data_IF_809293219659
#
_entry.id   IF_809293219659
#
_cell.length_a   1.000
_cell.length_b   1.000
_cell.length_c   1.000
_cell.angle_alpha   90.00
_cell.angle_beta   90.00
_cell.angle_gamma   90.00
#
_symmetry.space_group_name_H-M   'P 1'
#
loop_
_entity.id
_entity.type
_entity.pdbx_description
1 polymer ?
#
# COMPACT_ATOMS: atom_id res chain seq x y z
N UNK A 1 -17.00 16.78 2.55
CA UNK A 1 -16.19 16.32 1.38
C UNK A 1 -15.99 14.69 1.21
N UNK A 2 -16.16 13.89 0.17
CA UNK A 2 -16.07 12.55 -0.12
C UNK A 2 -15.00 12.38 -0.74
N UNK A 3 -14.16 12.22 -0.14
CA UNK A 3 -13.07 11.10 -0.65
C UNK A 3 -13.00 10.01 -1.57
N UNK A 4 -12.82 10.12 -2.24
CA UNK A 4 -13.06 9.27 -3.64
C UNK A 4 -12.23 7.91 -3.40
N UNK A 5 -12.81 7.37 -2.55
CA UNK A 5 -12.82 5.34 -2.39
C UNK A 5 -12.01 5.30 -4.04
N UNK A 6 -10.38 4.76 -3.88
CA UNK A 6 -9.93 5.50 -4.53
C UNK A 6 -10.18 4.17 -5.62
N UNK A 7 -11.59 2.82 -5.49
CA UNK A 7 -11.04 1.84 -6.40
C UNK A 7 -10.19 1.64 -7.85
N UNK A 8 -9.58 1.67 -7.34
CA UNK A 8 -8.29 1.48 -8.65
C UNK A 8 -8.46 0.36 -8.96
N UNK A 9 -8.37 0.45 -10.40
CA UNK A 9 -8.40 -0.86 -11.41
C UNK A 9 -6.87 -1.43 -10.89
N UNK A 10 -6.65 -2.59 -11.14
CA UNK A 10 -5.25 -3.11 -10.94
C UNK A 10 -4.41 -2.54 -11.53
N UNK A 11 -4.77 -1.91 -12.87
CA UNK A 11 -4.07 -1.23 -13.63
C UNK A 11 -3.79 0.30 -13.04
N UNK A 12 -3.95 1.14 -12.88
CA UNK A 12 -3.86 2.00 -11.92
C UNK A 12 -3.04 2.06 -10.67
N UNK A 13 -3.35 0.75 -9.91
CA UNK A 13 -2.85 0.93 -8.88
C UNK A 13 -1.46 0.21 -9.04
N UNK A 14 -1.29 -0.54 -9.68
CA UNK A 14 0.46 -0.94 -10.46
C UNK A 14 0.93 0.33 -11.17
N UNK A 15 0.73 0.85 -11.76
CA UNK A 15 0.86 2.08 -12.09
C UNK A 15 1.41 3.57 -11.18
N UNK A 16 0.55 3.78 -10.43
CA UNK A 16 0.92 4.36 -8.86
C UNK A 16 2.30 3.76 -7.93
N UNK A 17 2.09 2.61 -8.13
CA UNK A 17 3.19 1.76 -7.47
C UNK A 17 4.21 1.96 -8.32
N UNK A 18 4.51 1.83 -9.00
CA UNK A 18 5.76 1.63 -10.42
C UNK A 18 6.10 2.70 -10.57
N UNK A 19 5.37 4.29 -10.57
CA UNK A 19 5.67 5.55 -10.43
C UNK A 19 6.57 5.96 -9.00
N UNK A 20 6.09 5.37 -7.59
CA UNK A 20 6.92 5.54 -6.72
C UNK A 20 8.57 4.97 -6.72
N UNK A 21 8.83 3.70 -7.80
CA UNK A 21 9.77 2.85 -7.76
C UNK A 21 9.79 1.78 -7.36
N UNK A 22 8.54 1.30 -7.18
CA UNK A 22 7.84 -0.32 -6.13
C UNK A 22 7.59 -1.16 -7.55
N UNK A 23 8.30 -2.18 -7.45
CA UNK A 23 7.86 -3.66 -8.30
C UNK A 23 6.85 -4.19 -8.05
N UNK A 24 5.67 -4.89 -8.54
CA UNK A 24 5.38 -6.17 -8.19
C UNK A 24 6.15 -7.28 -8.01
N UNK A 25 5.57 -7.95 -6.96
CA UNK A 25 5.90 -9.07 -6.53
C UNK A 25 5.07 -10.13 -6.35
N UNK A 26 5.19 -11.25 -6.53
CA UNK A 26 3.93 -12.35 -7.31
C UNK A 26 2.99 -12.97 -5.77
N UNK A 27 3.68 -12.02 -4.76
CA UNK A 27 2.87 -12.68 -3.50
C UNK A 27 1.66 -11.85 -3.30
N UNK A 28 0.79 -12.30 -2.78
CA UNK A 28 -0.87 -11.27 -2.12
C UNK A 28 -1.15 -11.16 -0.87
N UNK A 29 -1.52 -10.44 -0.20
CA UNK A 29 -1.76 -10.25 1.29
C UNK A 29 -3.36 -9.71 1.59
N UNK A 30 -3.68 -9.98 2.78
CA UNK A 30 -5.04 -10.00 2.81
C UNK A 30 -6.54 -10.60 1.91
N UNK A 31 -6.28 -11.72 1.34
CA UNK A 31 -7.01 -12.26 0.55
C UNK A 31 -6.92 -12.12 -1.16
N UNK A 32 -5.51 -11.54 -1.13
CA UNK A 32 -5.53 -11.18 -2.93
C UNK A 32 -5.14 -9.78 -3.26
N UNK A 33 -4.88 -8.78 -2.30
CA UNK A 33 -3.83 -7.57 -2.49
C UNK A 33 -2.81 -7.99 -2.98
N UNK A 34 -2.59 -7.19 -4.02
CA UNK A 34 -1.11 -7.02 -4.64
C UNK A 34 -0.15 -6.46 -4.21
N UNK A 35 1.23 -7.18 -3.56
CA UNK A 35 2.02 -6.15 -3.17
C UNK A 35 3.35 -6.40 -4.00
N UNK A 36 4.10 -4.48 -3.59
CA UNK A 36 5.19 -4.21 -3.99
C UNK A 36 6.07 -4.42 -3.25
N UNK A 37 7.35 -4.14 -4.03
CA UNK A 37 8.82 -3.92 -3.13
C UNK A 37 9.28 -2.62 -4.00
N UNK A 38 10.42 -2.10 -2.97
CA UNK A 38 11.51 -1.36 -3.20
C UNK A 38 12.08 -1.55 -2.16
N UNK A 39 13.36 -1.96 -2.73
CA UNK A 39 14.96 -2.52 -1.82
C UNK A 39 13.94 -3.06 -0.84
N UNK A 40 14.29 -3.30 0.69
CA UNK A 40 13.82 -3.30 1.69
C UNK A 40 12.24 -3.10 2.14
N UNK A 41 11.77 -2.75 1.19
CA UNK A 41 10.41 -1.67 1.51
C UNK A 41 8.78 -2.79 0.75
N UNK A 42 8.12 -2.97 1.30
CA UNK A 42 7.14 -3.33 0.79
C UNK A 42 5.88 -2.37 1.11
N UNK A 43 4.75 -2.49 0.52
CA UNK A 43 3.71 -1.99 0.27
C UNK A 43 2.69 -2.23 -0.23
N UNK A 44 1.02 -2.30 0.07
CA UNK A 44 0.11 -2.55 -0.36
C UNK A 44 -1.13 -1.52 -0.11
N UNK A 45 -2.24 -1.60 -0.83
CA UNK A 45 -2.67 -0.79 -1.17
C UNK A 45 -3.74 -0.01 0.47
N UNK A 46 -3.72 0.73 0.85
CA UNK A 46 -4.68 0.80 2.00
C UNK A 46 -6.19 0.72 1.47
N UNK A 47 -6.61 -0.64 2.04
CA UNK A 47 -8.31 -0.64 1.95
C UNK A 47 -9.38 0.19 2.84
N UNK A 48 -8.71 0.37 3.98
CA UNK A 48 -10.07 0.65 5.19
C UNK A 48 -9.91 2.55 5.02
N UNK A 49 -9.15 3.00 4.40
CA UNK A 49 -9.08 4.26 4.07
C UNK A 49 -10.23 5.28 4.58
N UNK A 50 -10.21 6.03 5.53
CA UNK A 50 -11.64 6.91 5.69
C UNK A 50 -10.18 8.69 5.83
N UNK A 51 -9.25 8.72 6.00
CA UNK A 51 -8.46 9.68 5.97
C UNK A 51 -7.40 9.78 4.81
N UNK A 52 -7.73 9.56 3.68
CA UNK A 52 -6.74 9.35 2.72
C UNK A 52 -5.57 8.88 2.71
N UNK A 53 -5.48 7.72 3.27
CA UNK A 53 -4.49 6.89 3.04
C UNK A 53 -4.88 6.11 1.37
N UNK A 54 -3.03 5.70 0.85
CA UNK A 54 -3.33 5.24 -0.50
C UNK A 54 -2.42 3.57 -0.15
N UNK A 55 -1.34 3.64 0.68
CA UNK A 55 -0.50 2.88 1.09
C UNK A 55 -0.54 2.40 2.57
N UNK A 56 -0.09 0.72 2.60
CA UNK A 56 0.17 0.41 4.00
C UNK A 56 1.99 0.16 3.88
N UNK A 57 2.83 0.61 4.28
CA UNK A 57 4.43 -0.15 4.11
C UNK A 57 4.64 -0.90 5.19
N UNK A 58 5.36 -1.88 4.94
CA UNK A 58 6.50 -3.01 5.71
C UNK A 58 7.87 -3.24 5.58
N UNK A 59 8.61 -3.25 6.40
CA UNK A 59 10.04 -4.17 5.93
C UNK A 59 9.71 -5.85 5.58
N UNK A 60 8.82 -6.08 5.84
CA UNK A 60 8.46 -8.02 5.32
C UNK A 60 6.73 -7.55 4.99
N UNK A 61 6.72 -8.43 3.99
CA UNK A 61 5.22 -9.13 3.53
C UNK A 61 4.45 -8.91 4.00
N UNK A 62 4.58 -10.43 5.27
CA UNK A 62 4.05 -10.37 6.51
C UNK A 62 3.99 -9.04 7.55
N UNK A 63 4.73 -8.28 7.47
CA UNK A 63 4.43 -7.31 8.23
C UNK A 63 3.14 -6.17 7.82
N UNK A 64 2.95 -6.27 6.35
CA UNK A 64 1.81 -5.64 5.99
C UNK A 64 0.46 -6.09 6.90
N UNK A 65 0.46 -7.41 6.62
CA UNK A 65 -0.95 -7.98 7.77
C UNK A 65 -1.03 -8.05 9.34
N UNK A 66 0.18 -7.25 10.00
CA UNK A 66 0.44 -7.18 11.48
C UNK A 66 0.61 -5.45 11.62
N UNK A 67 -0.38 -5.18 12.56
CA UNK A 67 -0.39 -3.57 13.29
C UNK A 67 0.76 -2.93 13.60
N UNK A 68 1.66 -4.08 14.51
CA UNK A 68 2.43 -3.91 15.02
C UNK A 68 3.75 -4.30 14.36
N UNK A 69 3.72 -4.95 13.08
CA UNK A 69 4.84 -4.78 12.67
C UNK A 69 4.57 -4.08 10.93
N UNK A 70 3.67 -3.08 11.15
CA UNK A 70 3.64 -2.31 9.93
C UNK A 70 4.15 -0.35 10.26
N UNK A 71 4.69 -0.30 9.49
CA UNK A 71 5.49 0.84 10.12
C UNK A 71 4.60 2.15 9.88
N UNK A 72 3.81 1.91 9.11
CA UNK A 72 2.34 2.59 8.84
C UNK A 72 1.06 2.86 7.86
N UNK A 73 0.35 4.09 7.85
CA UNK A 73 -0.40 4.19 6.60
C UNK A 73 -0.06 5.51 6.06
N UNK A 74 -0.03 5.25 4.83
CA UNK A 74 0.74 6.21 4.04
C UNK A 74 -0.07 7.34 2.87
N UNK A 75 -0.10 8.13 2.55
CA UNK A 75 -0.74 9.11 1.43
C UNK A 75 -0.08 8.57 0.08
N UNK A 76 -0.76 8.91 -1.29
CA UNK A 76 -0.20 8.13 -2.66
C UNK A 76 1.63 8.48 -2.81
N UNK A 77 2.07 9.70 -2.18
CA UNK A 77 3.50 10.25 -1.88
C UNK A 77 4.30 9.96 -1.12
N UNK A 78 3.88 9.33 -0.62
CA UNK A 78 4.51 8.14 0.65
C UNK A 78 5.06 9.21 1.87
N UNK A 79 4.06 10.17 1.99
CA UNK A 79 3.92 10.75 3.08
C UNK A 79 3.38 10.45 4.25
N UNK A 80 3.81 9.71 5.35
CA UNK A 80 3.28 8.87 6.47
C UNK A 80 2.15 9.97 7.33
N UNK A 81 1.02 9.26 7.27
CA UNK A 81 -0.34 10.41 7.77
C UNK A 81 -0.61 9.26 9.27
N UNK A 82 -0.49 7.98 9.42
CA UNK A 82 -1.18 7.03 10.68
C UNK A 82 -0.59 5.95 10.81
N UNK A 83 -1.00 5.05 11.44
CA UNK A 83 -0.84 3.84 12.06
C UNK A 83 -1.73 2.89 11.86
#
# INVERSE_FOLDING_TARGET
MRVQKINLSPFLLRVAAEGLGFRRVAETVHGGQLVYRKGNLYITRDLDGHNGGAWKMATSIKGLSSKDARMGTYDRNLNRIGD
#
